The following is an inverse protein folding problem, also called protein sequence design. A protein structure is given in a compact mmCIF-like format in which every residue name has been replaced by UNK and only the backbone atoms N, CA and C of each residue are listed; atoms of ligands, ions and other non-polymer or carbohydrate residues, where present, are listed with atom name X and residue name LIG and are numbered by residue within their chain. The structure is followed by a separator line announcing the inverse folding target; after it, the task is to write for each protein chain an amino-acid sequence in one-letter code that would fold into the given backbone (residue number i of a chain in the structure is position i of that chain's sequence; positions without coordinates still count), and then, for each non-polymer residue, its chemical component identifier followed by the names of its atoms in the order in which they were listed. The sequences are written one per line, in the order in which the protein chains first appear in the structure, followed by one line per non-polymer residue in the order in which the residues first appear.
data_IF_967712484259
#
_entry.id   IF_967712484259
#
_cell.length_a   1.000
_cell.length_b   1.000
_cell.length_c   1.000
_cell.angle_alpha   90.00
_cell.angle_beta   90.00
_cell.angle_gamma   90.00
#
_symmetry.space_group_name_H-M   'P 1'
#
loop_
_entity.id
_entity.type
_entity.pdbx_description
1 polymer ?
#
# COMPACT_ATOMS: atom_id res chain seq x y z
N UNK A 1 28.97 10.74 3.99
CA UNK A 1 28.85 11.64 3.02
C UNK A 1 29.38 11.31 2.01
N UNK A 2 28.76 11.39 0.88
CA UNK A 2 29.40 10.91 -0.12
C UNK A 2 28.59 11.35 -1.38
N UNK A 3 29.23 12.92 -1.98
CA UNK A 3 29.16 13.43 -3.03
C UNK A 3 27.99 14.38 -3.11
N UNK A 4 28.06 15.83 -2.64
CA UNK A 4 27.05 16.18 -2.81
C UNK A 4 25.39 16.13 -3.16
N UNK A 5 24.56 15.44 -3.52
CA UNK A 5 23.40 15.52 -3.98
C UNK A 5 22.36 16.17 -3.52
N UNK A 6 21.68 16.63 -4.27
CA UNK A 6 20.31 17.18 -3.52
C UNK A 6 19.20 16.74 -3.22
N UNK A 7 18.37 16.90 -2.37
CA UNK A 7 17.10 15.98 -2.03
C UNK A 7 16.29 17.22 -2.35
N UNK A 8 15.16 16.81 -3.41
CA UNK A 8 13.50 17.49 -3.12
C UNK A 8 12.89 16.33 -2.20
N UNK A 9 12.71 17.01 -1.54
CA UNK A 9 11.30 16.31 -0.28
C UNK A 9 10.02 16.49 -0.43
N UNK A 10 9.01 15.70 -1.41
CA UNK A 10 7.49 16.29 -1.65
C UNK A 10 6.15 16.04 -0.36
N UNK A 11 5.61 16.95 0.78
CA UNK A 11 5.26 16.40 1.59
C UNK A 11 3.62 17.24 1.38
N UNK A 12 2.42 16.63 1.42
CA UNK A 12 1.03 17.60 1.57
C UNK A 12 0.83 18.10 2.53
N UNK A 13 0.99 17.23 3.91
CA UNK A 13 0.73 17.70 5.07
C UNK A 13 1.84 18.70 5.70
N UNK A 14 0.59 20.31 6.09
CA UNK A 14 1.76 21.14 6.18
C UNK A 14 2.59 21.21 7.68
N UNK A 15 1.90 20.27 8.32
CA UNK A 15 2.54 20.04 9.94
C UNK A 15 3.86 19.03 10.18
N UNK A 16 3.17 17.94 8.76
CA UNK A 16 4.81 17.04 8.85
C UNK A 16 5.80 17.90 7.52
N UNK A 17 5.53 19.04 6.72
CA UNK A 17 6.06 19.53 5.98
C UNK A 17 6.92 20.52 7.50
N UNK A 18 6.57 21.20 8.09
CA UNK A 18 7.18 22.28 8.87
C UNK A 18 7.92 21.33 10.20
N UNK A 19 7.73 19.95 10.50
CA UNK A 19 8.03 19.23 11.03
C UNK A 19 9.85 19.03 10.32
N UNK A 20 9.49 18.22 9.24
CA UNK A 20 10.49 17.43 8.35
C UNK A 20 11.81 18.45 8.11
N UNK A 21 11.13 19.86 7.95
CA UNK A 21 12.65 21.32 8.16
C UNK A 21 12.96 21.30 9.11
N UNK A 22 12.14 21.20 10.22
CA UNK A 22 13.08 21.64 11.34
C UNK A 22 14.37 20.36 11.63
N UNK A 23 14.07 19.10 11.18
CA UNK A 23 14.43 18.15 11.37
C UNK A 23 15.71 18.38 10.21
N UNK A 24 15.41 19.00 9.16
CA UNK A 24 16.35 19.22 8.15
C UNK A 24 17.65 20.34 9.25
N UNK A 25 16.72 21.40 9.42
CA UNK A 25 17.86 22.40 10.14
C UNK A 25 18.90 21.61 11.67
N UNK A 26 18.26 21.15 12.10
CA UNK A 26 18.54 20.73 13.16
C UNK A 26 19.62 19.64 12.79
N UNK A 27 19.81 19.23 11.50
CA UNK A 27 21.17 18.46 11.04
C UNK A 27 22.36 18.81 10.19
N UNK A 28 21.75 20.66 9.96
CA UNK A 28 22.75 21.02 9.48
C UNK A 28 22.90 20.56 7.83
N UNK A 29 21.38 20.45 7.29
CA UNK A 29 21.32 20.04 6.31
C UNK A 29 20.30 20.93 5.03
N UNK A 30 20.35 21.86 5.63
CA UNK A 30 19.30 22.65 4.45
C UNK A 30 19.92 23.17 3.48
N UNK A 31 21.12 23.16 2.99
CA UNK A 31 21.89 22.94 1.72
C UNK A 31 21.87 21.96 0.89
N UNK A 32 21.78 20.76 1.17
CA UNK A 32 21.42 19.46 0.84
C UNK A 32 19.87 19.21 0.51
N UNK A 33 19.12 19.11 1.48
CA UNK A 33 17.90 18.56 1.31
C UNK A 33 16.71 19.94 1.59
N UNK A 34 15.96 20.40 0.54
CA UNK A 34 14.78 21.26 0.16
C UNK A 34 13.33 19.91 0.39
N UNK A 35 12.56 20.62 1.08
CA UNK A 35 10.93 20.15 1.65
C UNK A 35 10.09 20.79 1.09
N UNK A 36 9.35 20.59 0.09
CA UNK A 36 7.91 21.41 -0.44
C UNK A 36 6.87 20.50 0.13
N UNK A 37 6.16 21.44 0.66
CA UNK A 37 4.55 21.96 0.54
C UNK A 37 3.99 21.49 -0.50
N UNK A 38 3.44 19.96 -1.05
CA UNK A 38 2.92 20.04 -1.77
C UNK A 38 2.09 18.52 -2.12
N UNK A 39 1.19 18.15 -3.02
CA UNK A 39 0.16 17.48 -3.19
C UNK A 39 1.69 16.82 -4.63
N UNK A 40 2.19 15.43 -4.35
CA UNK A 40 3.41 14.91 -5.35
C UNK A 40 2.54 15.24 -6.74
N UNK A 41 1.43 14.78 -6.90
CA UNK A 41 0.83 14.55 -8.39
C UNK A 41 0.82 15.77 -9.20
N UNK A 42 0.41 16.87 -8.23
CA UNK A 42 0.91 18.42 -9.04
C UNK A 42 2.02 18.66 -9.65
N UNK A 43 3.36 18.56 -9.00
CA UNK A 43 4.58 18.73 -9.40
C UNK A 43 4.71 17.60 -10.56
N UNK A 44 4.61 16.20 -10.25
CA UNK A 44 4.74 15.28 -10.97
C UNK A 44 4.17 15.23 -12.71
N UNK A 45 3.25 15.79 -12.71
CA UNK A 45 2.02 15.73 -13.77
C UNK A 45 2.64 16.68 -14.45
N UNK A 46 2.91 17.97 -14.23
CA UNK A 46 3.10 19.23 -14.44
C UNK A 46 4.28 19.92 -13.75
N UNK A 47 5.72 19.42 -13.99
CA UNK A 47 7.09 20.08 -13.48
C UNK A 47 6.86 21.50 -14.14
N UNK A 48 7.21 22.59 -13.51
CA UNK A 48 7.69 23.78 -13.62
C UNK A 48 8.86 24.07 -14.65
N UNK A 49 8.80 24.78 -15.71
CA UNK A 49 10.01 24.97 -16.64
C UNK A 49 10.72 25.46 -16.25
N UNK A 50 11.71 24.42 -16.94
CA UNK A 50 13.42 24.62 -16.49
C UNK A 50 13.66 23.62 -15.29
N UNK A 51 12.66 23.20 -14.62
CA UNK A 51 13.04 22.21 -13.07
C UNK A 51 13.56 21.26 -14.16
N UNK A 52 14.71 21.07 -12.53
CA UNK A 52 16.01 20.11 -12.77
C UNK A 52 15.40 18.50 -13.16
N UNK A 53 15.87 17.63 -13.99
CA UNK A 53 16.51 16.45 -14.07
C UNK A 53 16.07 15.42 -12.58
N UNK A 54 15.55 14.72 -11.82
CA UNK A 54 16.25 14.12 -11.43
C UNK A 54 16.73 12.66 -11.40
N UNK A 55 18.00 12.33 -10.72
CA UNK A 55 18.53 11.30 -10.79
C UNK A 55 17.90 10.17 -10.46
N UNK A 56 17.08 10.16 -9.33
CA UNK A 56 16.90 8.79 -8.63
C UNK A 56 15.35 9.46 -8.38
N UNK A 57 14.00 8.50 -8.32
CA UNK A 57 13.06 8.76 -7.30
C UNK A 57 12.71 7.80 -6.50
N UNK A 58 12.53 8.25 -5.13
CA UNK A 58 12.15 7.11 -3.98
C UNK A 58 11.00 7.68 -3.37
N UNK A 59 9.89 6.80 -3.39
CA UNK A 59 8.90 6.77 -2.70
C UNK A 59 8.23 5.58 -1.83
N UNK A 60 8.18 6.11 -0.50
CA UNK A 60 7.32 5.26 0.45
C UNK A 60 6.04 5.77 0.02
N UNK A 61 4.92 5.23 -0.68
CA UNK A 61 3.75 5.10 -1.17
C UNK A 61 3.01 3.68 -0.98
N UNK A 62 3.05 3.34 -0.01
CA UNK A 62 2.57 1.82 0.15
C UNK A 62 1.90 1.84 1.10
N UNK A 63 0.53 1.59 1.34
CA UNK A 63 -0.13 1.19 2.39
C UNK A 63 -0.29 -0.50 3.04
N UNK A 64 -1.32 -0.94 4.18
CA UNK A 64 -1.47 -2.58 4.06
C UNK A 64 -1.37 -2.88 2.97
N UNK A 65 -2.08 -2.54 1.74
CA UNK A 65 -2.70 -3.19 0.58
C UNK A 65 -1.47 -3.60 -0.64
N UNK A 66 -0.08 -2.38 -0.07
CA UNK A 66 1.03 -1.99 -1.16
C UNK A 66 0.01 -1.19 -2.13
N UNK A 67 -1.00 -0.60 -2.80
CA UNK A 67 -1.14 0.00 -3.83
C UNK A 67 -2.10 0.99 -3.51
N UNK A 68 -2.40 1.37 -2.23
CA UNK A 68 -3.37 2.20 -2.05
C UNK A 68 -3.10 4.10 -1.87
N UNK A 69 -2.03 4.28 -1.98
CA UNK A 69 -1.15 5.41 -1.86
C UNK A 69 -1.07 5.97 -3.44
N UNK A 70 -1.29 5.14 -4.20
CA UNK A 70 -0.92 5.90 -5.67
C UNK A 70 0.57 5.71 -6.42
N UNK A 71 1.16 5.13 -5.63
CA UNK A 71 2.65 4.55 -5.87
C UNK A 71 2.90 4.40 -7.20
N UNK A 72 2.26 3.86 -8.08
CA UNK A 72 2.44 3.59 -9.74
C UNK A 72 2.16 4.87 -10.59
N UNK A 73 0.71 5.00 -9.79
CA UNK A 73 0.33 6.27 -10.77
C UNK A 73 1.57 7.42 -10.67
N UNK A 74 1.88 8.01 -9.61
CA UNK A 74 3.02 9.01 -9.16
C UNK A 74 3.99 8.80 -9.49
N UNK A 75 5.07 7.52 -9.72
CA UNK A 75 6.13 7.07 -10.45
C UNK A 75 6.30 7.35 -12.08
N UNK A 76 4.58 7.03 -12.82
CA UNK A 76 4.39 6.27 -14.16
C UNK A 76 4.03 8.29 -14.42
N UNK A 77 3.42 9.22 -13.44
CA UNK A 77 3.24 10.12 -14.04
C UNK A 77 5.31 11.09 -14.02
N UNK A 78 5.52 11.45 -13.46
CA UNK A 78 6.89 11.29 -12.88
C UNK A 78 8.36 11.32 -14.38
N UNK A 79 8.02 10.12 -14.86
CA UNK A 79 8.55 9.36 -16.02
C UNK A 79 8.33 10.07 -17.14
N UNK A 80 6.70 10.24 -17.61
CA UNK A 80 5.84 11.08 -18.41
C UNK A 80 6.10 12.20 -18.44
N UNK A 81 6.06 13.15 -17.07
CA UNK A 81 6.37 14.49 -17.20
C UNK A 81 7.58 14.57 -17.72
N UNK A 82 8.63 14.07 -17.52
CA UNK A 82 9.84 14.20 -17.88
C UNK A 82 10.95 15.17 -16.86
N UNK A 83 9.99 14.60 -15.53
CA UNK A 83 10.91 15.30 -14.45
C UNK A 83 12.25 14.04 -14.01
N UNK A 84 12.24 12.66 -14.49
CA UNK A 84 13.13 12.20 -14.10
C UNK A 84 14.34 12.55 -15.25
N UNK A 85 15.23 11.62 -15.53
CA UNK A 85 16.35 11.44 -16.36
C UNK A 85 16.01 9.77 -16.97
N UNK A 86 15.69 9.40 -18.32
CA UNK A 86 15.47 8.39 -19.03
C UNK A 86 15.81 7.09 -18.18
N UNK A 87 17.28 6.99 -17.82
CA UNK A 87 17.74 5.59 -16.65
C UNK A 87 17.32 5.71 -15.40
N UNK A 88 16.27 7.05 -14.63
CA UNK A 88 16.71 7.12 -13.63
C UNK A 88 15.93 6.20 -12.72
N UNK A 89 16.75 5.67 -11.82
CA UNK A 89 16.15 4.15 -10.72
C UNK A 89 15.04 5.00 -10.31
N UNK A 90 14.08 4.12 -9.87
CA UNK A 90 13.02 3.90 -8.92
C UNK A 90 13.18 2.92 -7.82
N UNK A 91 12.74 3.56 -6.60
CA UNK A 91 12.59 2.80 -5.34
C UNK A 91 11.59 2.80 -4.68
N UNK A 92 10.90 1.94 -4.92
CA UNK A 92 10.96 0.37 -4.83
C UNK A 92 10.67 0.48 -6.44
N UNK A 93 11.48 -0.25 -7.15
CA UNK A 93 11.91 -0.72 -8.40
C UNK A 93 10.71 -1.77 -8.88
N UNK A 94 10.04 -2.34 -8.22
CA UNK A 94 8.76 -3.34 -8.11
C UNK A 94 7.61 -3.98 -7.19
N UNK A 95 7.11 -4.10 -7.56
CA UNK A 95 5.66 -4.17 -6.11
C UNK A 95 5.33 -5.44 -6.80
N UNK A 96 4.64 -6.79 -6.02
CA UNK A 96 4.10 -7.59 -6.23
C UNK A 96 3.01 -7.82 -5.15
N UNK A 97 1.53 -7.82 -5.21
CA UNK A 97 0.85 -8.60 -4.76
C UNK A 97 0.25 -9.74 -4.61
N UNK A 98 0.50 -10.51 -3.17
CA UNK A 98 -0.54 -12.15 -3.01
C UNK A 98 -1.91 -12.04 -2.36
N UNK A 99 -2.41 -13.03 -2.60
CA UNK A 99 -3.56 -13.27 -2.06
C UNK A 99 -4.08 -14.41 -1.75
N UNK A 100 -4.72 -14.40 -0.57
CA UNK A 100 -5.44 -16.00 0.12
C UNK A 100 -6.19 -15.91 0.50
N UNK A 101 -7.30 -17.03 0.48
CA UNK A 101 -8.47 -17.28 0.73
C UNK A 101 -8.40 -17.67 2.40
N UNK A 102 -8.86 -17.27 3.52
CA UNK A 102 -8.71 -17.54 4.86
C UNK A 102 -10.20 -18.15 5.76
N UNK A 103 -10.03 -18.33 6.86
CA UNK A 103 -10.91 -18.63 7.56
C UNK A 103 -10.32 -18.19 9.00
N UNK A 104 -10.72 -16.45 9.26
CA UNK A 104 -10.17 -15.75 10.35
C UNK A 104 -10.83 -16.11 11.10
N UNK A 105 -10.24 -16.71 12.75
CA UNK A 105 -11.60 -16.68 13.71
C UNK A 105 -11.54 -15.33 14.59
N UNK A 106 -12.17 -15.48 15.60
CA UNK A 106 -12.49 -14.73 16.14
C UNK A 106 -12.31 -12.96 15.90
N UNK A 107 -11.83 -12.67 14.90
CA UNK A 107 -11.23 -11.23 14.21
C UNK A 107 -12.66 -10.66 14.17
N UNK A 108 -13.72 -11.27 13.01
CA UNK A 108 -15.17 -11.18 12.66
C UNK A 108 -15.95 -9.80 13.77
N UNK A 109 -15.73 -9.97 15.00
CA UNK A 109 -16.27 -9.17 15.77
C UNK A 109 -15.54 -8.18 16.13
N UNK A 110 -14.09 -8.39 16.13
CA UNK A 110 -13.10 -7.14 16.06
C UNK A 110 -13.38 -6.30 14.43
N UNK A 111 -12.91 -6.95 13.62
CA UNK A 111 -13.47 -6.39 12.36
C UNK A 111 -14.65 -5.85 11.90
N UNK A 112 -15.83 -6.19 12.08
CA UNK A 112 -16.99 -5.79 12.36
C UNK A 112 -17.58 -4.82 13.63
N UNK A 113 -16.97 -4.98 14.57
CA UNK A 113 -16.67 -3.77 15.46
C UNK A 113 -16.14 -2.10 15.30
N UNK A 114 -15.36 -2.14 14.31
CA UNK A 114 -14.62 -1.25 13.32
C UNK A 114 -15.67 -0.98 12.46
N UNK A 115 -16.44 -1.88 12.02
CA UNK A 115 -17.73 -1.53 10.95
C UNK A 115 -19.08 -1.19 11.40
N UNK A 116 -19.58 -1.52 12.83
CA UNK A 116 -20.23 -0.94 14.03
C UNK A 116 -20.15 -0.18 14.54
N UNK A 117 -19.90 1.56 13.76
CA UNK A 117 -20.09 2.54 14.39
C UNK A 117 -21.88 2.18 15.04
N UNK A 118 -21.68 2.48 16.19
CA UNK A 118 -23.20 2.72 16.74
C UNK A 118 -23.99 3.71 16.21
N UNK A 119 -25.17 3.35 15.98
CA UNK A 119 -26.06 4.55 15.24
C UNK A 119 -26.40 5.80 16.17
N UNK A 120 -25.91 5.27 17.42
CA UNK A 120 -25.39 6.45 18.90
C UNK A 120 -24.03 6.24 19.55
N UNK A 121 -23.71 7.29 20.04
CA UNK A 121 -22.43 7.43 20.91
C UNK A 121 -23.13 8.40 21.73
N UNK A 122 -23.17 7.93 22.87
CA UNK A 122 -22.58 9.21 24.36
C UNK A 122 -24.37 9.39 23.43
N UNK A 123 -25.27 9.43 22.86
CA UNK A 123 -26.50 10.40 22.98
C UNK A 123 -26.51 10.83 21.66
N UNK A 124 -25.50 11.08 21.10
CA UNK A 124 -25.00 11.76 19.59
C UNK A 124 -25.50 10.74 18.23
N UNK A 125 -26.53 11.04 17.54
CA UNK A 125 -27.16 10.73 16.37
C UNK A 125 -26.22 10.29 15.48
N UNK A 126 -25.65 9.48 14.99
CA UNK A 126 -24.48 8.87 14.42
C UNK A 126 -24.44 8.84 13.01
N UNK A 127 -26.01 8.37 12.61
CA UNK A 127 -26.63 7.50 11.35
C UNK A 127 -26.62 8.57 10.27
N UNK A 128 -26.30 9.75 10.35
CA UNK A 128 -26.31 10.54 8.85
C UNK A 128 -24.92 10.34 8.53
N UNK A 129 -24.03 10.14 9.53
CA UNK A 129 -22.69 10.36 8.95
C UNK A 129 -22.54 8.80 8.49
N UNK A 130 -22.70 7.56 8.81
CA UNK A 130 -22.97 6.73 8.12
C UNK A 130 -23.55 6.53 6.81
N UNK A 131 -23.99 7.68 6.55
CA UNK A 131 -24.22 7.52 4.48
C UNK A 131 -23.17 7.74 3.70
N UNK A 132 -22.23 8.62 4.84
CA UNK A 132 -21.05 8.92 3.81
C UNK A 132 -19.63 8.04 4.12
N UNK A 133 -20.02 7.12 5.12
CA UNK A 133 -18.65 6.14 5.19
C UNK A 133 -18.05 5.65 4.28
N UNK A 134 -17.03 5.87 3.29
CA UNK A 134 -16.65 5.40 2.23
C UNK A 134 -16.23 3.81 3.02
N UNK A 135 -17.05 2.84 2.47
CA UNK A 135 -16.57 1.55 2.48
C UNK A 135 -14.85 0.97 2.48
N UNK A 136 -14.09 0.46 3.34
CA UNK A 136 -12.64 0.79 2.97
C UNK A 136 -12.47 -1.31 1.90
N UNK A 137 -12.17 -0.94 1.43
CA UNK A 137 -11.47 -2.00 0.46
C UNK A 137 -10.98 -3.27 1.22
N UNK A 138 -10.58 -2.96 2.71
CA UNK A 138 -9.82 -4.01 3.11
C UNK A 138 -10.02 -2.66 4.49
N UNK A 139 -9.31 -3.44 5.42
CA UNK A 139 -8.83 -3.01 7.16
C UNK A 139 -7.32 -3.63 7.21
N UNK A 140 -6.69 -3.01 7.47
CA UNK A 140 -4.95 -3.31 8.27
C UNK A 140 -5.23 -4.24 9.44
N UNK A 141 -4.79 -5.58 9.49
CA UNK A 141 -4.85 -6.32 10.29
C UNK A 141 -3.64 -6.80 10.97
N UNK A 142 -3.10 -6.94 12.15
CA UNK A 142 -1.89 -7.49 12.59
C UNK A 142 -1.80 -9.31 12.55
N UNK A 143 -2.02 -9.58 11.23
CA UNK A 143 -2.12 -11.35 11.44
C UNK A 143 -1.03 -12.59 12.44
N UNK A 144 -0.02 -11.99 12.41
CA UNK A 144 1.09 -11.97 13.60
C UNK A 144 0.18 -12.14 14.57
N UNK A 145 -0.89 -11.32 14.89
CA UNK A 145 -1.45 -11.46 16.75
C UNK A 145 -3.38 -12.13 16.34
N UNK A 146 -3.31 -12.79 14.97
CA UNK A 146 -4.62 -12.90 14.88
C UNK A 146 -4.53 -14.62 14.77
N UNK A 147 -5.45 -14.99 14.96
CA UNK A 147 -5.88 -16.70 14.76
C UNK A 147 -6.56 -16.58 12.95
N UNK A 148 -5.98 -17.37 12.31
CA UNK A 148 -6.55 -17.79 11.07
C UNK A 148 -6.26 -18.78 10.76
N UNK A 149 -6.56 -19.66 9.80
CA UNK A 149 -6.13 -20.58 9.28
C UNK A 149 -6.59 -20.20 7.09
N UNK A 150 -5.45 -20.31 6.61
CA UNK A 150 -5.07 -20.46 5.19
C UNK A 150 -5.95 -21.68 4.74
N UNK A 151 -6.61 -21.60 4.03
CA UNK A 151 -7.63 -22.07 2.80
C UNK A 151 -6.97 -22.52 1.21
N UNK A 152 -6.07 -21.57 1.13
CA UNK A 152 -5.75 -21.77 -0.57
C UNK A 152 -3.90 -21.26 -0.27
N UNK A 153 -3.06 -21.59 -1.23
CA UNK A 153 -2.11 -21.03 -1.12
C UNK A 153 -2.07 -19.89 -1.84
N UNK A 154 -0.69 -19.42 -1.70
CA UNK A 154 -0.78 -17.56 -1.95
C UNK A 154 -0.34 -17.68 -3.32
N UNK A 155 -1.47 -17.01 -3.92
CA UNK A 155 -1.59 -16.32 -5.29
C UNK A 155 -1.11 -15.10 -5.57
N UNK A 156 0.07 -14.94 -6.65
CA UNK A 156 0.28 -13.59 -7.43
C UNK A 156 -0.90 -13.09 -7.90
N UNK A 157 -1.22 -12.22 -7.17
CA UNK A 157 -2.51 -11.46 -8.08
C UNK A 157 -2.13 -10.43 -8.65
N UNK A 158 -1.28 -9.68 -8.17
CA UNK A 158 -0.62 -8.35 -8.96
C UNK A 158 1.00 -8.18 -8.99
N UNK A 159 1.66 -7.60 -10.61
CA UNK A 159 2.64 -7.47 -10.60
C UNK A 159 2.84 -6.38 -11.20
N UNK A 160 3.67 -5.62 -10.73
CA UNK A 160 3.89 -4.33 -11.80
C UNK A 160 5.49 -3.52 -11.74
N UNK A 161 6.36 -3.14 -12.83
CA UNK A 161 7.24 -2.05 -12.70
C UNK A 161 7.24 -0.83 -12.12
N UNK A 162 7.57 -0.47 -11.22
CA UNK A 162 7.14 0.84 -10.47
C UNK A 162 7.56 1.70 -11.67
N UNK A 163 6.80 2.93 -11.91
CA UNK A 163 7.06 3.90 -13.38
C UNK A 163 6.62 3.28 -14.87
N UNK A 164 5.97 2.07 -14.77
CA UNK A 164 5.25 1.63 -15.99
C UNK A 164 3.96 2.01 -16.08
N UNK A 165 3.36 1.36 -17.07
CA UNK A 165 1.91 1.56 -16.82
C UNK A 165 1.07 0.14 -16.24
N UNK A 166 0.10 0.68 -15.53
CA UNK A 166 -0.19 -0.24 -14.72
C UNK A 166 -0.91 -1.49 -15.32
N UNK A 167 -0.68 -2.75 -15.07
CA UNK A 167 -1.31 -4.02 -15.76
C UNK A 167 -2.73 -4.10 -15.64
N UNK A 168 -3.57 -4.38 -16.75
CA UNK A 168 -5.00 -4.63 -16.86
C UNK A 168 -5.48 -5.09 -15.62
N UNK A 169 -6.86 -4.96 -15.50
CA UNK A 169 -7.64 -5.89 -14.42
C UNK A 169 -7.67 -7.40 -14.92
N UNK A 170 -7.91 -8.35 -14.35
CA UNK A 170 -8.06 -9.80 -14.33
C UNK A 170 -8.53 -10.45 -13.53
N UNK A 171 -9.17 -11.26 -14.08
CA UNK A 171 -9.35 -12.91 -13.02
C UNK A 171 -8.01 -13.61 -12.70
N UNK A 172 -8.26 -13.93 -11.27
CA UNK A 172 -7.24 -14.85 -10.27
C UNK A 172 -8.14 -15.75 -9.72
N UNK A 173 -7.85 -16.90 -9.96
CA UNK A 173 -8.02 -18.22 -9.44
C UNK A 173 -7.55 -18.30 -8.11
N UNK A 174 -8.35 -18.61 -6.89
CA UNK A 174 -7.73 -18.91 -5.56
C UNK A 174 -8.26 -20.71 -5.67
N UNK A 175 -7.09 -21.57 -5.50
CA UNK A 175 -8.09 -22.88 -5.67
C UNK A 175 -7.45 -23.36 -4.02
N UNK A 176 -8.62 -24.08 -3.17
CA UNK A 176 -8.41 -23.91 -1.36
C UNK A 176 -7.67 -25.73 -2.19
N UNK A 177 -6.69 -25.72 -1.30
CA UNK A 177 -6.38 -26.80 -0.40
C UNK A 177 -6.76 -27.71 1.09
N UNK A 178 -7.27 -26.75 1.51
CA UNK A 178 -8.12 -27.34 3.13
C UNK A 178 -9.63 -27.10 2.59
N UNK A 179 -10.05 -27.49 3.19
CA UNK A 179 -11.87 -27.08 4.01
C UNK A 179 -12.09 -26.52 4.34
N UNK A 180 -12.51 -25.27 4.55
CA UNK A 180 -12.70 -24.22 5.68
C UNK A 180 -14.17 -23.73 5.40
N UNK A 181 -14.54 -22.66 6.19
CA UNK A 181 -15.53 -21.80 6.10
C UNK A 181 -14.70 -20.43 5.87
N UNK A 182 -14.55 -20.34 4.11
CA UNK A 182 -13.34 -18.77 3.82
C UNK A 182 -14.57 -17.55 3.94
N UNK A 183 -13.81 -16.50 4.39
CA UNK A 183 -14.94 -15.64 5.68
C UNK A 183 -14.03 -14.27 5.13
N UNK A 184 -12.62 -14.50 4.66
CA UNK A 184 -11.67 -12.79 4.32
C UNK A 184 -11.03 -13.56 3.16
N UNK A 185 -10.30 -12.09 2.91
CA UNK A 185 -9.20 -12.64 1.70
C UNK A 185 -8.08 -11.66 2.22
N UNK A 186 -7.10 -11.92 2.12
CA UNK A 186 -5.63 -11.30 2.88
C UNK A 186 -4.93 -11.02 1.75
N UNK A 187 -4.30 -10.07 1.91
CA UNK A 187 -3.35 -9.36 0.97
C UNK A 187 -1.94 -9.32 1.58
N UNK A 188 -0.97 -9.92 1.20
CA UNK A 188 0.38 -9.01 1.47
C UNK A 188 0.92 -8.73 0.68
N UNK A 189 1.78 -8.16 0.40
CA UNK A 189 2.76 -7.52 -0.68
C UNK A 189 4.29 -7.51 -0.49
N UNK A 190 4.92 -7.79 -1.65
CA UNK A 190 6.30 -7.32 -1.88
C UNK A 190 6.90 -6.11 -2.46
N UNK A 191 7.86 -5.71 -2.13
CA UNK A 191 8.08 -4.25 -3.40
C UNK A 191 9.97 -4.43 -3.24
N UNK A 192 10.53 -5.12 -4.39
CA UNK A 192 12.16 -4.79 -5.00
C UNK A 192 12.30 -3.48 -4.50
N UNK A 193 13.32 -3.34 -3.73
CA UNK A 193 13.74 -1.95 -3.63
C UNK A 193 14.84 -1.25 -5.06
N UNK A 194 15.39 -3.12 -5.57
CA UNK A 194 16.24 -2.67 -6.72
C UNK A 194 16.15 -3.92 -7.54
N UNK A 195 17.22 -3.97 -8.54
CA UNK A 195 17.63 -5.33 -9.09
C UNK A 195 19.09 -5.82 -8.57
N UNK A 196 19.45 -5.74 -7.75
CA UNK A 196 20.47 -5.98 -6.69
C UNK A 196 20.56 -7.64 -6.47
N UNK A 197 18.90 -8.10 -6.26
CA UNK A 197 18.65 -9.17 -6.00
C UNK A 197 19.05 -9.48 -4.24
N UNK A 198 18.37 -7.85 -3.59
CA UNK A 198 18.37 -7.84 -2.28
C UNK A 198 17.09 -8.23 -1.95
N UNK A 199 16.83 -9.06 -0.92
CA UNK A 199 15.69 -9.78 -0.12
C UNK A 199 14.76 -8.41 0.03
N UNK A 200 13.28 -8.79 -0.65
CA UNK A 200 12.34 -7.50 -0.72
C UNK A 200 11.38 -6.86 0.15
N UNK A 201 11.45 -5.30 0.55
CA UNK A 201 10.69 -5.49 1.51
C UNK A 201 9.41 -6.11 1.26
N UNK A 202 8.60 -6.71 2.70
CA UNK A 202 7.29 -6.96 2.70
C UNK A 202 6.27 -6.86 4.11
N UNK A 203 5.36 -6.92 4.09
CA UNK A 203 3.83 -6.79 5.44
C UNK A 203 3.44 -8.24 5.53
N UNK A 204 4.31 -9.35 5.00
CA UNK A 204 4.18 -11.05 5.23
C UNK A 204 3.72 -10.79 6.75
N UNK A 205 3.37 -11.78 7.39
CA UNK A 205 3.15 -12.22 8.99
C UNK A 205 4.27 -12.71 9.31
N UNK A 206 4.91 -13.21 8.70
CA UNK A 206 6.39 -13.91 9.00
C UNK A 206 7.49 -13.85 8.93
N UNK A 207 7.24 -12.33 7.75
CA UNK A 207 8.74 -11.22 7.97
C UNK A 207 8.91 -10.60 9.02
N UNK A 208 10.15 -10.12 8.60
CA UNK A 208 10.65 -9.40 9.84
C UNK A 208 9.67 -7.86 10.19
N UNK A 209 9.23 -7.78 11.33
CA UNK A 209 8.33 -7.07 11.82
C UNK A 209 8.33 -5.76 11.29
N UNK A 210 7.31 -5.14 9.99
CA UNK A 210 7.42 -3.74 10.01
C UNK A 210 6.32 -2.75 10.68
N UNK A 211 6.05 -1.38 10.11
CA UNK A 211 4.79 -0.79 10.92
C UNK A 211 3.60 -1.43 9.61
N UNK A 212 3.50 -1.67 8.66
CA UNK A 212 2.73 -1.85 8.19
C UNK A 212 2.14 -3.67 8.44
N UNK A 213 0.76 -2.93 8.41
CA UNK A 213 0.02 -4.59 9.21
C UNK A 213 -0.34 -5.32 7.44
N UNK A 214 -1.31 -6.77 7.01
CA UNK A 214 -1.94 -7.03 6.33
C UNK A 214 -2.96 -6.29 5.59
N UNK A 215 -3.69 -6.19 4.78
CA UNK A 215 -4.77 -5.70 4.14
C UNK A 215 -5.89 -7.09 4.22
N UNK A 216 -6.70 -6.89 4.97
CA UNK A 216 -7.94 -8.26 5.02
C UNK A 216 -9.32 -7.61 5.19
N UNK A 217 -9.63 -8.43 3.77
CA UNK A 217 -11.30 -8.24 3.40
C UNK A 217 -12.42 -8.81 3.94
N UNK A 218 -13.13 -8.81 4.56
CA UNK A 218 -14.28 -9.72 4.96
C UNK A 218 -14.86 -9.86 3.65
N UNK A 219 -15.19 -11.17 3.55
CA UNK A 219 -16.30 -11.78 2.48
C UNK A 219 -18.02 -11.46 3.09
N UNK A 220 -19.01 -10.73 2.38
CA UNK A 220 -20.03 -10.83 2.49
C UNK A 220 -20.42 -11.78 2.75
N UNK A 221 -20.28 -13.21 2.54
CA UNK A 221 -20.82 -13.99 3.27
C UNK A 221 -19.99 -15.78 3.57
N UNK A 222 -19.90 -16.61 4.67
CA UNK A 222 -19.14 -17.16 4.44
C UNK A 222 -19.27 -18.70 3.55
N UNK A 223 -17.98 -18.52 2.66
CA UNK A 223 -18.15 -19.16 1.63
C UNK A 223 -17.56 -21.03 2.49
N UNK A 224 -18.60 -22.17 2.54
CA UNK A 224 -17.62 -23.52 2.40
C UNK A 224 -17.18 -23.84 1.40
N UNK A 225 -15.96 -24.16 1.74
CA UNK A 225 -15.05 -24.71 0.55
C UNK A 225 -14.36 -25.96 1.02
N UNK A 226 -14.07 -26.54 0.19
CA UNK A 226 -13.40 -27.67 0.33
C UNK A 226 -12.13 -27.68 -0.95
N UNK A 227 -11.48 -28.75 -0.65
CA UNK A 227 -10.30 -28.99 -1.48
C UNK A 227 -10.56 -29.44 -3.35
N UNK A 228 -9.93 -28.39 -4.15
CA UNK A 228 -10.30 -27.91 -5.56
C UNK A 228 -11.40 -27.06 -5.63
N UNK A 229 -11.55 -26.46 -4.95
CA UNK A 229 -12.87 -25.52 -4.62
C UNK A 229 -12.48 -24.43 -5.64
N UNK A 230 -12.53 -23.16 -6.68
CA UNK A 230 -11.77 -22.14 -6.98
C UNK A 230 -13.08 -20.98 -6.77
N UNK A 231 -12.33 -19.56 -6.18
CA UNK A 231 -12.75 -18.84 -5.59
C UNK A 231 -12.01 -17.53 -7.14
N UNK A 232 -12.81 -16.88 -7.35
CA UNK A 232 -12.49 -15.83 -8.55
C UNK A 232 -11.92 -14.47 -7.80
N UNK A 233 -11.16 -13.95 -8.06
CA UNK A 233 -10.72 -12.37 -7.17
C UNK A 233 -10.28 -11.59 -8.72
N UNK A 234 -11.23 -10.46 -8.91
CA UNK A 234 -10.86 -9.51 -9.69
C UNK A 234 -9.75 -8.55 -8.90
N UNK A 235 -8.81 -7.99 -9.79
CA UNK A 235 -7.64 -7.13 -9.66
C UNK A 235 -7.52 -6.44 -10.51
#
# INVERSE_FOLDING_TARGET
RAGGGQVLGLEMLSAVTDLGRRCVAANGAEGEVQLVKSEAAKLLTAPPEGAPRLHLFLAELMDSGGLGESLLSLASAARRGGLLLPAAPLLPARIRVWATLVDLQGCGTALDSAELVPSRLSGVALWPWLRYRHRRSYSAVDLAAAEYAPLTDECLVFSAVVGDAPPADRLVALTAQASGEANAVVWVWEADLDDSGTPPLTNAPWAARTHWRQAVKLLPAYLRISPRTSAYLRM
#
